data_IF_916680009015
#
_entry.id   IF_916680009015
#
_cell.length_a   1.000
_cell.length_b   1.000
_cell.length_c   1.000
_cell.angle_alpha   90.00
_cell.angle_beta   90.00
_cell.angle_gamma   90.00
#
_symmetry.space_group_name_H-M   'P 1'
#
loop_
_entity.id
_entity.type
_entity.pdbx_description
1 polymer ?
#
# COMPACT_ATOMS: atom_id res chain seq x y z
N UNK A 1 2.81 -4.73 10.93
CA UNK A 1 1.69 -4.21 12.04
C UNK A 1 1.84 -5.54 13.32
N UNK A 2 1.08 -6.15 13.30
CA UNK A 2 1.24 -7.43 14.23
C UNK A 2 2.30 -8.07 14.98
N UNK A 3 3.30 -8.53 14.11
CA UNK A 3 4.67 -8.64 14.02
C UNK A 3 5.90 -7.89 15.35
N UNK A 4 5.20 -6.57 14.81
CA UNK A 4 6.19 -4.82 15.71
C UNK A 4 5.10 -4.84 16.73
N UNK A 5 4.04 -4.80 16.74
CA UNK A 5 3.35 -4.73 18.12
C UNK A 5 3.29 -5.75 19.06
N UNK A 6 4.17 -6.70 18.65
CA UNK A 6 4.70 -8.46 19.60
C UNK A 6 5.89 -7.45 19.98
N UNK A 7 6.56 -7.03 19.18
CA UNK A 7 7.81 -6.72 20.01
C UNK A 7 8.03 -5.33 20.50
N UNK A 8 6.92 -4.89 20.70
CA UNK A 8 6.29 -3.37 21.82
C UNK A 8 7.14 -2.27 20.91
N UNK A 9 7.20 -2.25 19.69
CA UNK A 9 7.19 -0.93 18.76
C UNK A 9 6.57 -0.39 18.58
N UNK A 10 6.86 0.97 18.58
CA UNK A 10 5.84 2.15 18.29
C UNK A 10 6.03 2.37 16.84
N UNK A 11 4.99 2.61 15.96
CA UNK A 11 4.86 3.10 14.39
C UNK A 11 4.02 4.57 14.66
N UNK A 12 4.52 5.79 14.03
CA UNK A 12 5.88 5.91 13.20
C UNK A 12 7.23 6.03 13.91
N UNK A 13 7.31 5.58 15.64
CA UNK A 13 8.50 6.50 16.11
C UNK A 13 9.72 5.45 15.92
N UNK A 14 9.33 4.33 16.26
CA UNK A 14 10.77 3.74 16.17
C UNK A 14 10.62 3.02 14.82
N UNK A 15 9.65 2.32 14.35
CA UNK A 15 9.47 2.36 12.62
C UNK A 15 8.54 2.86 11.94
N UNK A 16 9.28 3.77 11.02
CA UNK A 16 7.92 3.66 9.73
C UNK A 16 7.69 2.45 9.32
N UNK A 17 6.25 3.00 8.52
CA UNK A 17 5.90 1.63 7.56
C UNK A 17 4.85 2.20 6.47
N UNK A 18 5.21 2.11 5.22
CA UNK A 18 5.21 2.37 4.16
C UNK A 18 4.42 0.96 3.40
N UNK A 19 2.78 1.42 2.96
CA UNK A 19 2.02 0.04 2.57
C UNK A 19 2.13 0.80 0.72
N UNK A 20 1.81 -0.69 -0.39
CA UNK A 20 2.03 -0.22 -1.83
C UNK A 20 0.70 -0.92 -2.22
N UNK A 21 0.72 0.01 -3.54
CA UNK A 21 -0.69 -0.66 -3.97
C UNK A 21 -2.42 -0.24 -3.66
N UNK A 22 -2.52 0.66 -2.27
CA UNK A 22 -3.70 1.58 -2.27
C UNK A 22 -4.79 0.12 -2.40
N UNK A 23 -4.69 -0.63 -1.38
CA UNK A 23 -5.92 -1.63 -1.28
C UNK A 23 -6.74 -1.07 -0.56
N UNK A 24 -8.08 -1.19 -0.74
CA UNK A 24 -9.68 -0.59 0.29
C UNK A 24 -9.44 -1.13 1.67
N UNK A 25 -8.63 -2.47 2.12
CA UNK A 25 -8.62 -2.63 3.52
C UNK A 25 -8.03 -2.05 3.87
N UNK A 26 -6.31 -1.40 3.49
CA UNK A 26 -5.41 -0.91 3.74
C UNK A 26 -5.74 0.28 5.07
N UNK A 27 -6.85 1.17 4.80
CA UNK A 27 -7.78 1.65 5.75
C UNK A 27 -8.27 1.60 7.11
N UNK A 28 -8.41 0.01 7.03
CA UNK A 28 -8.62 -0.60 8.46
C UNK A 28 -7.64 -0.76 9.36
N UNK A 29 -6.36 -0.39 9.03
CA UNK A 29 -5.33 -0.70 9.77
C UNK A 29 -4.70 0.30 10.69
N UNK A 30 -4.53 0.60 11.98
CA UNK A 30 -3.99 1.95 12.84
C UNK A 30 -2.56 1.00 12.98
N UNK A 31 -2.25 2.14 13.04
CA UNK A 31 -2.39 3.86 12.86
C UNK A 31 -2.14 3.74 10.73
N UNK A 32 -2.92 4.65 10.22
CA UNK A 32 -3.28 4.86 8.72
C UNK A 32 -1.62 4.97 8.03
N UNK A 33 -1.74 3.91 7.00
CA UNK A 33 -0.67 3.43 6.18
C UNK A 33 -0.33 5.00 5.22
N UNK A 34 1.10 5.21 5.39
CA UNK A 34 1.60 6.02 3.79
C UNK A 34 1.70 5.32 2.66
N UNK A 35 1.40 5.44 1.51
CA UNK A 35 0.81 4.63 0.65
C UNK A 35 1.37 5.25 -0.56
N UNK A 36 1.72 4.59 -1.42
CA UNK A 36 2.38 4.98 -3.02
C UNK A 36 0.57 4.28 -3.65
N UNK A 37 0.41 5.04 -4.51
CA UNK A 37 -0.50 5.05 -5.27
C UNK A 37 -0.23 4.68 -7.02
N UNK A 38 -0.46 3.28 -7.09
CA UNK A 38 -0.58 3.29 -8.74
C UNK A 38 -1.48 3.43 -9.73
N UNK A 39 -1.12 4.16 -10.61
CA UNK A 39 -1.69 4.42 -11.34
C UNK A 39 -2.83 2.76 -12.47
N UNK A 40 -3.22 2.48 -11.50
CA UNK A 40 -3.54 0.93 -12.33
C UNK A 40 -4.95 0.80 -13.69
N UNK A 41 -5.43 2.55 -13.33
CA UNK A 41 -6.57 2.54 -14.50
C UNK A 41 -6.08 3.16 -15.90
N UNK A 42 -4.83 3.79 -15.54
CA UNK A 42 -4.12 4.16 -16.87
C UNK A 42 -2.98 2.96 -17.67
N UNK A 43 -2.55 2.15 -16.38
CA UNK A 43 -2.03 0.60 -17.03
C UNK A 43 -2.57 -0.13 -17.63
N UNK A 44 -3.99 -0.39 -16.78
CA UNK A 44 -4.80 -1.85 -17.72
C UNK A 44 -5.03 -0.72 -19.03
N UNK A 45 -5.59 0.25 -19.25
CA UNK A 45 -5.98 1.29 -20.32
C UNK A 45 -4.88 1.39 -21.41
N UNK A 46 -3.13 1.36 -21.08
CA UNK A 46 -2.13 1.31 -21.93
C UNK A 46 -1.94 -0.42 -22.35
N UNK A 47 -1.64 -1.03 -21.33
CA UNK A 47 -1.93 -2.88 -21.74
C UNK A 47 -2.88 -3.67 -22.76
N UNK A 48 -4.35 -2.80 -22.36
CA UNK A 48 -5.52 -3.01 -23.79
C UNK A 48 -5.05 -2.58 -24.91
N UNK A 49 -4.27 -1.36 -25.13
CA UNK A 49 -3.95 -0.81 -26.23
C UNK A 49 -3.10 -1.41 -26.95
N UNK A 50 -1.61 -2.21 -25.97
CA UNK A 50 -0.84 -3.20 -26.99
C UNK A 50 -0.73 -4.58 -26.92
N UNK A 51 -1.98 -4.82 -26.07
CA UNK A 51 -2.05 -6.23 -26.12
C UNK A 51 -3.18 -6.79 -27.46
N UNK A 52 -3.80 -5.95 -28.21
CA UNK A 52 -4.06 -5.69 -29.46
C UNK A 52 -3.61 -5.81 -31.03
N UNK A 53 -2.28 -5.87 -30.55
CA UNK A 53 -1.59 -6.37 -31.97
C UNK A 53 -1.04 -7.81 -31.98
#
# INVERSE_FOLDING_TARGET
MKAMWKAGLNIPEDIAVMGFDDIQFAILVYPDLSKVRTRKDEMGSLAMRHCKR
#
